data_IF_263622600773
#
_entry.id   IF_263622600773
#
_cell.length_a   1.000
_cell.length_b   1.000
_cell.length_c   1.000
_cell.angle_alpha   90.00
_cell.angle_beta   90.00
_cell.angle_gamma   90.00
#
_symmetry.space_group_name_H-M   'P 1'
#
loop_
_entity.id
_entity.type
_entity.pdbx_description
1 polymer ?
#
# COMPACT_ATOMS: atom_id res chain seq x y z
N UNK A 1 7.64 11.61 -52.65
CA UNK A 1 7.86 11.41 -51.41
C UNK A 1 7.64 12.46 -50.34
N UNK A 2 5.92 12.11 -49.98
CA UNK A 2 5.11 13.08 -48.25
C UNK A 2 5.84 12.64 -47.32
N UNK A 3 6.45 13.31 -46.56
CA UNK A 3 6.72 13.06 -45.41
C UNK A 3 5.81 13.55 -44.64
N UNK A 4 5.19 12.35 -44.27
CA UNK A 4 3.88 12.08 -42.87
C UNK A 4 4.43 13.08 -41.64
N UNK A 5 4.11 13.84 -41.37
CA UNK A 5 4.04 14.60 -40.03
C UNK A 5 3.30 14.54 -39.04
N UNK A 6 3.96 13.23 -38.23
CA UNK A 6 2.98 12.77 -37.26
C UNK A 6 2.69 13.79 -36.46
N UNK A 7 1.58 14.52 -35.51
CA UNK A 7 1.26 15.53 -35.13
C UNK A 7 2.07 15.60 -33.21
N UNK A 8 3.13 15.75 -33.15
CA UNK A 8 3.73 16.18 -31.85
C UNK A 8 2.60 16.13 -30.39
N UNK A 9 1.95 14.45 -30.32
CA UNK A 9 1.35 14.59 -29.06
C UNK A 9 1.97 14.50 -27.85
N UNK A 10 2.99 14.60 -27.36
CA UNK A 10 3.99 14.63 -26.42
C UNK A 10 3.85 16.15 -25.68
N UNK A 11 3.96 16.96 -26.94
CA UNK A 11 3.89 18.40 -26.21
C UNK A 11 2.78 19.40 -25.64
N UNK A 12 1.31 18.04 -25.69
CA UNK A 12 0.03 18.81 -25.51
C UNK A 12 0.15 18.84 -24.50
N UNK A 13 0.44 17.02 -23.80
CA UNK A 13 0.08 16.47 -22.28
C UNK A 13 1.18 17.24 -21.40
N UNK A 14 2.49 17.43 -21.69
CA UNK A 14 2.71 18.52 -21.15
C UNK A 14 2.63 19.71 -20.58
N UNK A 15 1.86 20.67 -21.62
CA UNK A 15 1.60 22.18 -21.43
C UNK A 15 0.08 21.66 -20.83
N UNK A 16 -0.30 20.48 -20.18
CA UNK A 16 -1.92 20.11 -20.39
C UNK A 16 -1.13 20.09 -18.66
N UNK A 17 -0.38 19.44 -18.60
CA UNK A 17 0.09 19.19 -17.08
C UNK A 17 0.69 20.22 -16.59
N UNK A 18 1.29 21.40 -17.18
CA UNK A 18 1.55 22.36 -16.47
C UNK A 18 1.09 23.75 -15.79
N UNK A 19 -0.33 23.50 -16.45
CA UNK A 19 -1.79 23.76 -16.95
C UNK A 19 -2.59 23.56 -15.27
N UNK A 20 -2.24 21.85 -14.83
CA UNK A 20 -2.96 21.03 -14.18
C UNK A 20 -2.45 21.44 -12.97
N UNK A 21 -0.99 21.54 -12.98
CA UNK A 21 -0.18 21.95 -11.87
C UNK A 21 -0.33 23.38 -11.29
N UNK A 22 -0.89 24.41 -12.26
CA UNK A 22 -1.27 25.92 -11.08
C UNK A 22 -2.51 25.62 -11.20
N UNK A 23 -3.26 24.77 -11.25
CA UNK A 23 -4.99 24.93 -10.59
C UNK A 23 -4.82 24.14 -9.74
N UNK A 24 -4.22 23.35 -9.51
CA UNK A 24 -3.89 21.93 -8.35
C UNK A 24 -3.61 22.66 -7.17
N UNK A 25 -2.16 23.60 -7.42
CA UNK A 25 -1.72 23.85 -6.45
C UNK A 25 -2.50 25.13 -5.83
N UNK A 26 -3.13 25.54 -6.38
CA UNK A 26 -4.45 26.71 -6.14
C UNK A 26 -6.08 26.18 -5.24
N UNK A 27 -6.01 24.80 -5.57
CA UNK A 27 -7.00 24.13 -5.08
C UNK A 27 -6.66 22.98 -5.46
N UNK A 28 -6.41 22.40 -4.18
CA UNK A 28 -6.13 20.59 -4.56
C UNK A 28 -7.59 20.12 -4.56
N UNK A 29 -7.72 19.18 -5.69
CA UNK A 29 -8.83 18.43 -5.45
C UNK A 29 -8.68 17.11 -6.22
N UNK A 30 -8.86 16.05 -5.69
CA UNK A 30 -8.67 14.51 -5.41
C UNK A 30 -9.99 14.20 -6.99
N UNK A 31 -10.82 14.98 -7.55
CA UNK A 31 -11.75 14.81 -8.53
C UNK A 31 -10.97 15.65 -9.99
N UNK A 32 -10.10 16.62 -9.87
CA UNK A 32 -9.55 17.14 -10.98
C UNK A 32 -8.20 16.26 -11.09
N UNK A 33 -7.47 15.46 -10.16
CA UNK A 33 -6.16 14.89 -10.52
C UNK A 33 -6.92 13.29 -11.02
N UNK A 34 -7.86 12.83 -10.44
CA UNK A 34 -8.62 11.70 -10.78
C UNK A 34 -8.84 11.74 -12.60
N UNK A 35 -9.31 13.13 -13.10
CA UNK A 35 -9.76 13.58 -14.51
C UNK A 35 -8.51 13.49 -15.12
N UNK A 36 -7.48 14.34 -14.61
CA UNK A 36 -6.17 14.01 -15.41
C UNK A 36 -5.50 12.46 -15.29
N UNK A 37 -5.45 12.18 -14.61
CA UNK A 37 -4.94 10.36 -14.67
C UNK A 37 -5.89 9.58 -15.67
N UNK A 38 -7.04 9.66 -15.76
CA UNK A 38 -7.73 9.08 -16.49
C UNK A 38 -7.30 9.12 -18.26
N UNK A 39 -6.90 10.97 -18.75
CA UNK A 39 -6.35 11.33 -19.09
C UNK A 39 -5.15 10.93 -20.04
N UNK A 40 -4.23 10.92 -18.93
CA UNK A 40 -2.83 10.51 -18.82
C UNK A 40 -2.65 9.61 -18.56
N UNK A 41 -2.74 8.36 -19.03
CA UNK A 41 -2.34 7.30 -17.45
C UNK A 41 -0.48 7.63 -17.66
N UNK A 42 0.03 7.94 -18.33
CA UNK A 42 1.49 8.07 -18.31
C UNK A 42 1.74 9.35 -19.36
N UNK A 43 2.66 10.22 -19.05
CA UNK A 43 2.90 10.99 -20.05
C UNK A 43 4.60 11.07 -19.72
N UNK A 44 5.21 11.78 -21.67
CA UNK A 44 6.46 12.42 -21.21
C UNK A 44 6.47 13.45 -20.57
N UNK A 45 7.58 14.02 -20.05
CA UNK A 45 8.08 15.14 -19.51
C UNK A 45 9.16 16.12 -19.87
N UNK A 46 10.11 15.41 -20.70
CA UNK A 46 11.03 15.90 -21.27
C UNK A 46 10.99 17.18 -22.36
N UNK A 47 11.60 18.65 -22.10
CA UNK A 47 13.05 17.98 -21.65
C UNK A 47 12.78 18.57 -20.01
N UNK A 48 11.62 18.89 -19.26
CA UNK A 48 11.38 18.73 -18.18
C UNK A 48 11.59 17.52 -17.40
N UNK A 49 12.26 17.81 -15.92
CA UNK A 49 12.73 17.06 -14.88
C UNK A 49 11.64 16.86 -13.71
N UNK A 50 12.04 15.73 -13.11
CA UNK A 50 11.74 15.74 -11.44
C UNK A 50 13.06 15.05 -10.81
N UNK A 51 13.45 16.25 -9.79
CA UNK A 51 14.58 16.11 -9.23
C UNK A 51 13.98 15.60 -7.87
N UNK A 52 15.29 14.63 -7.22
CA UNK A 52 15.08 14.95 -5.54
C UNK A 52 15.41 15.59 -4.97
N UNK A 53 14.85 16.56 -4.43
CA UNK A 53 14.87 17.73 -3.09
C UNK A 53 14.97 17.30 -2.01
N UNK A 54 15.06 16.15 -1.45
CA UNK A 54 15.35 15.28 0.19
C UNK A 54 14.66 14.18 0.19
N UNK A 55 14.85 13.16 0.90
CA UNK A 55 14.46 11.94 1.25
C UNK A 55 14.16 11.39 2.82
N UNK A 56 13.40 10.88 3.07
CA UNK A 56 13.25 10.83 4.21
C UNK A 56 12.04 9.29 4.25
N UNK A 57 13.25 8.42 5.13
CA UNK A 57 12.82 7.04 4.95
C UNK A 57 12.94 6.19 3.59
N UNK A 58 11.68 5.96 3.20
CA UNK A 58 10.78 5.15 1.73
C UNK A 58 10.76 6.22 0.61
N UNK A 59 10.12 7.57 1.68
CA UNK A 59 9.63 8.55 0.20
C UNK A 59 10.84 9.50 0.02
N UNK A 60 10.59 9.72 -1.19
CA UNK A 60 11.30 11.01 -1.90
C UNK A 60 10.96 12.10 -2.16
N UNK A 61 11.02 12.97 -2.07
CA UNK A 61 10.56 14.36 -2.25
C UNK A 61 10.83 15.33 -3.18
N UNK A 62 10.55 14.69 -4.31
CA UNK A 62 10.60 15.56 -5.95
C UNK A 62 10.33 16.98 -6.29
N UNK A 63 10.95 18.09 -6.35
CA UNK A 63 10.57 19.08 -7.30
C UNK A 63 10.93 18.59 -8.49
N UNK A 64 9.61 19.41 -9.72
CA UNK A 64 9.73 19.67 -10.80
C UNK A 64 10.22 20.44 -10.92
N UNK A 65 10.99 20.60 -12.48
CA UNK A 65 11.78 21.60 -12.97
C UNK A 65 11.63 22.15 -14.83
N UNK A 66 10.68 22.77 -14.92
CA UNK A 66 10.54 23.21 -15.91
C UNK A 66 10.64 24.47 -16.55
N UNK A 67 11.33 24.34 -17.52
CA UNK A 67 11.62 26.12 -18.28
C UNK A 67 12.19 26.88 -16.68
N UNK A 68 11.83 28.45 -16.06
CA UNK A 68 11.81 29.29 -15.36
C UNK A 68 11.30 29.18 -14.08
N UNK A 69 10.22 27.69 -13.95
CA UNK A 69 9.34 27.61 -12.99
C UNK A 69 9.67 26.30 -12.13
N UNK A 70 9.69 26.25 -11.11
CA UNK A 70 9.83 25.19 -10.38
C UNK A 70 8.78 24.98 -9.22
N UNK A 71 8.25 23.69 -9.51
CA UNK A 71 6.68 23.14 -8.92
C UNK A 71 7.64 22.15 -7.79
N UNK A 72 7.04 22.46 -6.28
CA UNK A 72 7.52 21.47 -5.22
C UNK A 72 6.32 20.88 -4.63
N UNK A 73 6.76 19.61 -4.08
CA UNK A 73 5.42 19.03 -3.05
C UNK A 73 4.96 17.47 -3.90
N UNK A 74 6.14 17.09 -4.68
CA UNK A 74 5.95 15.80 -5.42
C UNK A 74 6.49 14.92 -4.67
N UNK A 75 5.86 13.41 -4.32
CA UNK A 75 6.48 12.46 -3.64
C UNK A 75 7.01 11.29 -4.34
N UNK A 76 7.14 10.39 -4.13
CA UNK A 76 8.03 9.06 -4.73
C UNK A 76 7.52 7.83 -3.58
N UNK A 77 6.99 7.22 -3.97
CA UNK A 77 6.71 5.98 -2.72
C UNK A 77 6.87 4.19 -3.33
N UNK A 78 7.92 3.71 -2.80
CA UNK A 78 8.32 2.70 -2.94
C UNK A 78 9.48 1.59 -2.91
N UNK A 79 9.91 0.57 -2.60
CA UNK A 79 11.03 -0.06 -2.28
C UNK A 79 11.95 -0.58 -3.10
N UNK A 80 11.50 -0.41 -4.32
CA UNK A 80 12.30 -0.65 -6.26
C UNK A 80 13.01 0.62 -6.14
N UNK A 81 14.54 1.07 -6.01
CA UNK A 81 15.23 1.79 -6.77
C UNK A 81 16.76 0.97 -6.12
N UNK A 82 16.88 0.58 -7.57
CA UNK A 82 18.72 0.50 -7.10
C UNK A 82 18.96 1.95 -7.44
N UNK A 83 20.45 2.40 -6.97
CA UNK A 83 21.60 3.37 -7.02
C UNK A 83 21.16 4.30 -8.05
N UNK A 84 20.30 4.63 -9.25
CA UNK A 84 20.52 5.17 -10.31
C UNK A 84 19.39 6.58 -10.01
N UNK A 85 20.54 7.59 -10.14
CA UNK A 85 19.52 8.97 -10.40
C UNK A 85 19.48 9.39 -12.05
N UNK A 86 18.60 8.81 -12.51
CA UNK A 86 17.94 8.72 -13.45
C UNK A 86 16.91 9.64 -13.63
N UNK A 87 16.85 10.91 -14.44
CA UNK A 87 16.12 11.60 -14.62
C UNK A 87 14.74 10.84 -15.06
N UNK A 88 13.57 11.42 -14.18
CA UNK A 88 12.21 10.50 -14.97
C UNK A 88 11.63 11.49 -15.74
N UNK A 89 12.04 10.48 -17.28
CA UNK A 89 11.09 11.22 -18.24
C UNK A 89 9.95 10.87 -18.63
N UNK A 90 9.43 9.66 -18.14
CA UNK A 90 7.99 9.09 -18.80
C UNK A 90 7.60 8.82 -16.94
N UNK A 91 6.30 9.89 -16.70
CA UNK A 91 5.75 9.23 -15.30
C UNK A 91 4.29 9.21 -15.56
N UNK A 92 3.76 8.70 -14.70
CA UNK A 92 2.34 8.56 -14.13
C UNK A 92 2.13 8.87 -12.96
N UNK A 93 0.59 10.28 -12.86
CA UNK A 93 0.31 10.70 -11.49
C UNK A 93 -0.14 9.38 -10.80
N UNK A 94 0.25 9.86 -9.31
CA UNK A 94 -0.34 8.62 -7.97
C UNK A 94 -1.62 9.07 -7.72
N UNK A 95 -1.64 9.23 -6.11
CA UNK A 95 -2.56 9.89 -5.29
C UNK A 95 -2.25 11.10 -4.85
N UNK A 96 -2.89 12.09 -4.59
CA UNK A 96 -2.45 13.33 -3.90
C UNK A 96 -3.17 12.76 -2.00
N UNK A 97 -1.85 13.04 -1.28
CA UNK A 97 -2.07 13.19 0.02
C UNK A 97 -1.29 14.37 0.68
N UNK A 98 -2.45 14.51 2.07
CA UNK A 98 -1.57 15.74 2.66
C UNK A 98 -0.80 15.24 4.17
N UNK A 99 0.24 15.90 4.08
CA UNK A 99 1.69 15.30 5.17
C UNK A 99 1.57 16.94 5.38
N UNK A 100 1.68 16.83 6.87
CA UNK A 100 1.10 18.11 7.90
C UNK A 100 0.16 18.97 7.41
N UNK A 101 0.85 20.21 7.14
CA UNK A 101 -0.26 21.52 5.98
C UNK A 101 0.26 21.18 4.63
N UNK A 102 0.78 20.76 3.93
CA UNK A 102 0.77 20.58 2.74
C UNK A 102 0.50 19.42 1.95
N UNK A 103 -0.13 19.23 0.54
CA UNK A 103 -0.65 18.58 -0.28
C UNK A 103 0.11 18.30 -0.87
N UNK A 104 0.81 16.60 -1.23
CA UNK A 104 1.68 15.90 -2.23
C UNK A 104 0.93 15.57 -3.02
N UNK A 105 1.94 15.28 -4.22
CA UNK A 105 1.27 14.89 -5.58
C UNK A 105 2.36 13.54 -5.45
N UNK A 106 2.01 12.31 -5.31
CA UNK A 106 2.56 10.67 -6.16
C UNK A 106 3.05 10.78 -7.77
N UNK A 107 4.09 10.52 -7.65
CA UNK A 107 5.11 10.45 -8.88
C UNK A 107 5.37 8.77 -9.11
N UNK A 108 4.66 8.21 -10.29
CA UNK A 108 5.07 6.95 -10.50
C UNK A 108 5.84 6.89 -11.97
N UNK A 109 6.77 6.13 -11.68
CA UNK A 109 7.81 5.57 -12.81
C UNK A 109 7.76 4.67 -13.45
N UNK A 110 7.42 4.46 -14.70
CA UNK A 110 7.20 3.33 -15.60
C UNK A 110 8.17 3.00 -15.88
N UNK A 111 8.75 1.64 -15.33
CA UNK A 111 10.02 1.19 -14.78
C UNK A 111 9.99 -0.20 -14.13
N UNK A 112 9.35 -1.09 -14.75
CA UNK A 112 9.14 -2.75 -14.65
C UNK A 112 8.02 -3.39 -14.46
N UNK A 113 7.70 -4.28 -15.15
CA UNK A 113 6.16 -4.86 -15.13
C UNK A 113 6.34 -6.11 -14.87
N UNK A 114 5.33 -5.88 -13.66
CA UNK A 114 4.84 -7.02 -12.84
C UNK A 114 3.24 -7.83 -13.36
N UNK A 115 3.67 -8.48 -14.18
CA UNK A 115 2.33 -9.14 -15.21
C UNK A 115 1.50 -9.51 -13.67
N UNK A 116 0.02 -9.68 -14.26
CA UNK A 116 -0.91 -10.02 -13.94
C UNK A 116 -1.94 -10.26 -15.35
N UNK A 117 -1.71 -10.37 -16.24
CA UNK A 117 -2.55 -11.50 -17.18
C UNK A 117 -2.29 -12.69 -16.79
N UNK A 118 -3.81 -13.42 -16.36
CA UNK A 118 -4.18 -14.87 -16.30
C UNK A 118 -5.17 -14.84 -16.85
N UNK A 119 -5.83 -14.33 -18.06
CA UNK A 119 -7.06 -15.03 -18.63
C UNK A 119 -7.09 -16.47 -19.05
N UNK A 120 -7.75 -17.29 -18.34
CA UNK A 120 -8.54 -18.31 -19.21
C UNK A 120 -9.82 -18.63 -18.07
N UNK A 121 -11.68 -18.72 -18.37
CA UNK A 121 -11.69 -19.44 -19.80
C UNK A 121 -13.00 -18.79 -19.96
N UNK A 122 -13.61 -17.28 -20.62
CA UNK A 122 -14.76 -17.67 -21.42
C UNK A 122 -15.27 -18.93 -22.38
N UNK A 123 -15.69 -19.57 -21.91
CA UNK A 123 -16.96 -20.49 -22.80
C UNK A 123 -18.10 -19.64 -23.11
N UNK A 124 -18.85 -19.38 -24.73
CA UNK A 124 -19.96 -18.86 -24.82
C UNK A 124 -21.32 -19.70 -24.06
N UNK A 125 -22.41 -18.95 -23.81
CA UNK A 125 -23.61 -19.15 -24.02
C UNK A 125 -24.37 -17.72 -23.83
N UNK A 126 -25.47 -17.84 -24.60
CA UNK A 126 -26.49 -16.80 -25.03
C UNK A 126 -27.12 -16.54 -24.02
N UNK A 127 -27.58 -14.86 -24.59
CA UNK A 127 -29.09 -14.14 -23.88
C UNK A 127 -29.97 -15.24 -23.36
N UNK A 128 -30.82 -14.63 -22.68
CA UNK A 128 -32.20 -14.16 -22.50
C UNK A 128 -32.64 -13.74 -20.85
N UNK A 129 -33.48 -12.47 -20.97
CA UNK A 129 -34.08 -11.74 -20.60
C UNK A 129 -34.20 -11.63 -18.90
N UNK A 130 -34.47 -9.72 -18.84
CA UNK A 130 -35.09 -9.35 -17.74
C UNK A 130 -35.33 -10.23 -16.54
N UNK A 131 -35.10 -9.99 -15.49
CA UNK A 131 -36.28 -9.28 -14.69
C UNK A 131 -35.41 -7.95 -13.34
N UNK A 132 -35.97 -7.03 -12.55
CA UNK A 132 -35.87 -6.16 -12.00
C UNK A 132 -35.49 -6.44 -10.29
N UNK A 133 -34.54 -6.30 -9.60
CA UNK A 133 -34.60 -5.88 -8.53
C UNK A 133 -34.43 -5.31 -7.40
N UNK A 134 -34.46 -4.55 -7.01
CA UNK A 134 -34.08 -3.40 -5.87
C UNK A 134 -32.26 -3.34 -5.88
N UNK A 135 -31.22 -2.61 -5.88
CA UNK A 135 -30.15 -2.09 -5.07
C UNK A 135 -30.10 -2.14 -3.77
N UNK A 136 -30.01 -3.22 -3.10
CA UNK A 136 -30.32 -3.50 -1.84
C UNK A 136 -28.45 -2.63 -1.04
N UNK A 137 -29.25 -1.52 -0.81
CA UNK A 137 -28.26 -0.68 -0.27
C UNK A 137 -27.33 -1.51 0.84
N UNK A 138 -25.72 -1.44 0.34
CA UNK A 138 -24.64 -2.14 1.09
C UNK A 138 -24.69 -1.47 2.62
N UNK A 139 -25.06 -2.27 3.15
CA UNK A 139 -25.67 -1.72 4.59
C UNK A 139 -23.99 -1.41 5.05
N UNK A 140 -23.60 -0.46 6.32
CA UNK A 140 -22.73 -0.45 6.62
C UNK A 140 -22.43 -0.99 7.17
N UNK A 141 -21.46 -1.81 7.25
CA UNK A 141 -20.58 -2.46 8.26
C UNK A 141 -20.56 -2.14 9.48
N UNK A 142 -21.54 -3.09 10.27
CA UNK A 142 -21.64 -2.65 11.73
C UNK A 142 -20.25 -2.28 12.18
N UNK A 143 -19.69 -0.96 12.81
CA UNK A 143 -18.67 -1.22 13.07
C UNK A 143 -18.68 -1.59 14.74
N UNK A 144 -17.54 -2.74 14.93
CA UNK A 144 -17.61 -3.20 16.25
C UNK A 144 -17.25 -2.24 17.45
N UNK A 145 -18.10 -1.83 17.75
CA UNK A 145 -18.07 -1.11 19.17
C UNK A 145 -17.06 -2.26 19.82
N UNK A 146 -16.29 -1.87 20.67
CA UNK A 146 -15.21 -2.31 21.90
C UNK A 146 -13.81 -3.25 21.35
N UNK A 147 -13.30 -3.14 19.96
CA UNK A 147 -12.46 -3.43 19.90
C UNK A 147 -10.90 -2.67 20.04
N UNK A 148 -11.05 -1.97 21.41
CA UNK A 148 -9.54 -0.96 21.98
C UNK A 148 -8.26 -1.09 21.27
N UNK A 149 -8.23 -2.83 21.92
CA UNK A 149 -6.69 -3.23 20.80
C UNK A 149 -6.38 -3.19 19.59
N UNK A 150 -7.41 -3.54 18.67
CA UNK A 150 -7.24 -3.42 17.93
C UNK A 150 -7.44 -2.21 16.58
N UNK A 151 -7.93 -1.21 17.50
CA UNK A 151 -8.03 0.60 17.15
C UNK A 151 -6.62 1.18 17.76
N UNK A 152 -6.27 0.40 18.74
CA UNK A 152 -4.98 1.29 19.26
C UNK A 152 -3.70 0.35 17.92
N UNK A 153 -3.47 -0.87 17.82
CA UNK A 153 -3.09 -1.16 16.17
C UNK A 153 -2.94 -0.36 15.23
N UNK A 154 -3.86 -0.28 15.11
CA UNK A 154 -4.74 0.43 13.54
C UNK A 154 -4.04 1.61 13.84
N UNK A 155 -4.13 2.49 15.02
CA UNK A 155 -3.58 3.80 15.16
C UNK A 155 -2.20 3.97 14.84
N UNK A 156 -1.38 2.78 15.22
CA UNK A 156 0.21 3.13 15.35
C UNK A 156 0.75 2.49 14.04
N UNK A 157 -0.17 1.29 13.24
CA UNK A 157 -0.11 0.81 11.92
C UNK A 157 0.04 2.10 10.82
N UNK A 158 -1.22 2.76 11.26
CA UNK A 158 -1.09 4.25 10.79
C UNK A 158 -0.02 5.06 10.37
N UNK A 159 0.22 5.36 12.13
CA UNK A 159 0.74 6.48 12.34
C UNK A 159 2.01 6.46 13.22
N UNK A 160 3.06 5.57 13.01
CA UNK A 160 4.12 4.92 13.94
C UNK A 160 4.66 6.39 15.00
N UNK A 161 4.88 7.31 13.95
CA UNK A 161 5.72 8.22 14.86
C UNK A 161 5.52 9.35 16.16
N UNK A 162 4.32 9.45 16.07
CA UNK A 162 3.17 9.97 16.94
C UNK A 162 2.51 9.50 18.28
N UNK A 163 2.85 8.30 18.68
CA UNK A 163 2.43 8.24 19.85
C UNK A 163 3.61 7.12 20.75
N UNK A 164 3.27 7.06 22.21
CA UNK A 164 3.48 6.54 23.16
C UNK A 164 3.43 5.08 23.29
N UNK A 165 4.52 3.97 23.14
CA UNK A 165 4.49 3.10 22.84
C UNK A 165 4.35 2.19 23.96
N UNK A 166 3.19 1.75 24.47
CA UNK A 166 2.87 1.09 25.68
C UNK A 166 2.94 -0.89 25.30
N UNK A 167 4.06 -0.99 25.91
CA UNK A 167 4.65 -2.37 26.45
C UNK A 167 3.64 -3.27 26.81
N UNK A 168 3.21 -4.40 26.40
CA UNK A 168 2.41 -5.32 26.85
C UNK A 168 1.08 -5.50 26.67
N UNK A 169 0.43 -4.42 25.87
CA UNK A 169 -1.07 -4.17 25.64
C UNK A 169 -1.29 -5.40 24.48
N UNK A 170 -2.62 -5.94 24.79
CA UNK A 170 -2.97 -7.10 24.20
C UNK A 170 -4.04 -6.42 23.12
N UNK A 171 -4.26 -7.27 22.00
CA UNK A 171 -5.03 -7.09 20.32
C UNK A 171 -5.23 -7.89 19.73
N UNK A 172 -6.72 -7.60 19.78
CA UNK A 172 -7.31 -8.71 19.34
C UNK A 172 -7.84 -8.68 17.91
N UNK A 173 -7.20 -9.21 17.34
CA UNK A 173 -7.52 -9.83 15.82
C UNK A 173 -8.45 -10.36 15.48
N UNK A 174 -9.70 -9.86 14.96
CA UNK A 174 -11.18 -10.44 14.80
C UNK A 174 -11.60 -10.35 13.03
N UNK A 175 -12.45 -10.54 12.63
CA UNK A 175 -12.84 -10.62 11.36
C UNK A 175 -12.72 -9.60 10.83
N UNK A 176 -12.32 -8.49 11.19
CA UNK A 176 -12.44 -7.54 10.64
C UNK A 176 -10.92 -6.51 10.19
N UNK A 177 -10.16 -7.81 10.91
CA UNK A 177 -8.56 -7.74 10.75
C UNK A 177 -8.44 -9.32 10.90
N UNK A 178 -8.45 -10.09 10.22
CA UNK A 178 -7.59 -10.70 10.42
C UNK A 178 -6.37 -11.32 10.07
N UNK A 179 -5.99 -12.00 10.82
CA UNK A 179 -4.25 -12.65 10.35
C UNK A 179 -4.19 -13.51 9.26
N UNK A 180 -3.71 -13.49 7.99
CA UNK A 180 -3.73 -14.22 6.85
C UNK A 180 -2.01 -14.92 6.85
N UNK A 181 -2.36 -16.03 7.42
CA UNK A 181 -1.20 -16.86 7.13
C UNK A 181 -0.18 -16.92 5.85
N UNK A 182 1.22 -16.30 5.94
CA UNK A 182 2.16 -16.13 5.14
C UNK A 182 2.57 -17.83 4.57
N UNK A 183 3.38 -17.72 5.71
CA UNK A 183 4.26 -19.00 5.51
C UNK A 183 4.95 -19.36 7.13
N UNK A 184 5.80 -20.49 7.08
CA UNK A 184 6.70 -20.93 8.10
C UNK A 184 8.16 -20.93 7.63
N UNK A 185 8.82 -19.55 8.71
CA UNK A 185 10.07 -19.14 8.38
C UNK A 185 11.30 -19.11 9.53
N UNK A 186 12.51 -19.53 8.83
CA UNK A 186 13.16 -19.70 10.17
C UNK A 186 14.40 -18.82 10.14
N UNK A 187 14.78 -17.95 11.23
CA UNK A 187 15.51 -17.02 11.57
C UNK A 187 17.25 -17.89 10.97
N UNK A 188 17.95 -17.52 10.39
CA UNK A 188 18.82 -18.08 9.76
C UNK A 188 20.36 -17.49 10.33
N UNK A 189 20.60 -16.47 11.17
CA UNK A 189 21.62 -16.05 11.42
C UNK A 189 22.24 -16.12 13.13
N UNK A 190 20.99 -17.06 13.79
CA UNK A 190 21.27 -16.72 15.21
C UNK A 190 20.48 -17.74 15.96
N UNK A 191 19.47 -17.93 15.96
CA UNK A 191 18.89 -19.08 17.40
C UNK A 191 18.24 -20.54 16.57
N UNK A 192 18.21 -20.48 15.46
CA UNK A 192 17.64 -21.97 14.35
C UNK A 192 15.92 -21.41 14.75
N UNK A 193 15.47 -20.08 15.40
CA UNK A 193 14.22 -20.24 16.00
C UNK A 193 12.90 -20.26 14.61
N UNK A 194 11.94 -21.12 14.93
CA UNK A 194 10.91 -21.09 13.54
C UNK A 194 9.95 -20.16 13.98
N UNK A 195 9.50 -19.85 13.11
CA UNK A 195 8.25 -18.47 13.50
C UNK A 195 7.15 -18.49 12.41
N UNK A 196 6.17 -18.29 12.63
CA UNK A 196 5.02 -18.33 11.79
C UNK A 196 4.43 -17.09 11.15
N UNK A 197 4.84 -16.72 10.06
CA UNK A 197 4.33 -15.02 9.75
C UNK A 197 3.20 -15.23 8.96
N UNK A 198 2.70 -14.20 9.01
CA UNK A 198 1.28 -13.56 9.18
C UNK A 198 1.49 -11.95 8.56
N UNK A 199 -0.02 -11.90 7.80
CA UNK A 199 -0.03 -10.75 7.30
C UNK A 199 -1.64 -10.26 7.80
N UNK A 200 -1.65 -8.90 8.79
CA UNK A 200 -3.14 -8.65 9.16
C UNK A 200 -3.65 -7.76 7.78
N UNK A 201 -4.64 -8.01 7.82
CA UNK A 201 -5.40 -8.04 6.27
C UNK A 201 -5.96 -6.63 6.73
N UNK A 202 -6.23 -5.60 7.21
CA UNK A 202 -6.68 -4.46 7.98
C UNK A 202 -5.26 -3.30 7.49
N UNK A 203 -4.32 -3.42 7.40
CA UNK A 203 -3.31 -2.55 7.16
C UNK A 203 -1.96 -3.23 6.29
N UNK A 204 -2.60 -3.89 5.28
CA UNK A 204 -1.45 -4.60 4.11
C UNK A 204 -0.18 -3.82 3.74
N UNK A 205 -0.54 -2.96 3.64
CA UNK A 205 0.67 -1.31 3.35
C UNK A 205 1.92 -1.08 4.46
N UNK A 206 1.41 -1.36 5.79
CA UNK A 206 1.81 -0.99 6.54
C UNK A 206 3.15 -1.59 7.01
N UNK A 207 4.29 -1.52 7.94
CA UNK A 207 5.46 -2.59 7.99
C UNK A 207 4.92 -3.22 9.07
N UNK A 208 4.18 -2.83 10.05
CA UNK A 208 3.88 -3.59 11.23
C UNK A 208 2.66 -4.82 10.57
N UNK A 209 1.55 -4.93 9.10
CA UNK A 209 1.19 -6.03 8.92
C UNK A 209 1.93 -6.95 9.04
N UNK A 210 2.93 -7.34 8.72
CA UNK A 210 4.09 -8.23 9.12
C UNK A 210 4.05 -8.85 10.74
N UNK A 211 3.46 -9.99 10.67
CA UNK A 211 3.10 -10.47 12.34
C UNK A 211 4.43 -11.88 12.20
N UNK A 212 5.10 -11.42 12.99
CA UNK A 212 5.87 -13.09 12.92
C UNK A 212 5.51 -13.66 14.64
N UNK A 213 5.49 -15.02 14.52
CA UNK A 213 4.27 -15.29 15.79
C UNK A 213 5.49 -16.65 15.81
N UNK A 214 6.13 -16.46 17.69
CA UNK A 214 7.77 -17.85 17.66
C UNK A 214 6.75 -18.91 17.54
N UNK A 215 7.17 -20.37 17.27
CA UNK A 215 6.86 -21.09 17.66
C UNK A 215 7.72 -21.67 18.55
N UNK A 216 7.05 -22.47 19.00
CA UNK A 216 7.47 -23.30 20.64
C UNK A 216 8.61 -24.24 20.14
N UNK A 217 8.97 -24.90 21.36
CA UNK A 217 10.12 -25.76 21.17
C UNK A 217 10.27 -26.74 20.46
N UNK A 218 8.92 -27.10 20.03
CA UNK A 218 8.56 -28.39 19.32
C UNK A 218 8.36 -27.99 17.49
N UNK A 219 8.72 -26.43 17.34
CA UNK A 219 8.17 -25.98 16.07
C UNK A 219 6.69 -25.32 15.74
N UNK A 220 5.64 -26.06 16.39
CA UNK A 220 4.45 -25.53 16.38
C UNK A 220 3.88 -24.42 17.03
N UNK A 221 2.97 -24.21 16.25
CA UNK A 221 2.09 -22.93 17.00
C UNK A 221 0.67 -23.29 17.70
N UNK A 222 0.26 -22.42 18.42
CA UNK A 222 -1.13 -22.56 19.64
C UNK A 222 -2.30 -22.08 18.59
N UNK A 223 -2.95 -23.22 17.87
CA UNK A 223 -4.35 -22.86 17.61
C UNK A 223 -5.48 -23.48 17.56
N UNK A 224 -6.64 -22.58 18.34
CA UNK A 224 -7.46 -23.09 19.44
C UNK A 224 -7.11 -23.98 20.81
N UNK A 225 -6.09 -23.55 21.44
CA UNK A 225 -5.78 -24.31 22.11
C UNK A 225 -4.86 -25.61 22.19
N UNK A 226 -4.35 -25.74 20.87
CA UNK A 226 -4.18 -26.86 20.39
C UNK A 226 -2.49 -26.48 20.09
N UNK A 227 -1.35 -27.27 20.05
CA UNK A 227 -0.73 -27.07 19.25
C UNK A 227 0.10 -27.78 18.12
N UNK A 228 -0.06 -27.21 17.09
CA UNK A 228 -0.56 -27.92 15.51
C UNK A 228 0.64 -27.07 14.85
N UNK A 229 1.21 -27.76 13.61
CA UNK A 229 1.86 -27.42 12.66
C UNK A 229 1.24 -27.10 11.51
N UNK A 230 -0.13 -27.93 11.18
CA UNK A 230 -1.03 -27.95 10.31
C UNK A 230 -1.55 -26.52 9.92
N UNK A 231 -0.93 -25.60 9.70
CA UNK A 231 -1.89 -24.46 9.23
C UNK A 231 -1.71 -24.27 7.56
N UNK A 232 -2.90 -23.71 6.81
CA UNK A 232 -2.43 -23.49 5.67
C UNK A 232 -2.09 -22.33 4.92
N UNK A 233 -1.26 -22.28 4.08
CA UNK A 233 -0.76 -20.76 3.39
C UNK A 233 -1.95 -20.17 2.82
N UNK A 234 -2.64 -18.81 3.49
CA UNK A 234 -3.57 -17.67 2.57
C UNK A 234 -4.60 -18.19 3.33
N UNK A 235 -4.97 -19.04 4.41
CA UNK A 235 -6.01 -19.13 5.18
C UNK A 235 -6.00 -17.82 5.94
N UNK A 236 -6.99 -17.46 6.80
CA UNK A 236 -7.70 -16.09 7.21
C UNK A 236 -7.37 -17.32 9.31
N UNK A 237 -7.06 -16.30 9.63
CA UNK A 237 -7.13 -16.52 11.30
C UNK A 237 -7.49 -15.37 12.31
N UNK A 238 -8.49 -15.78 13.39
CA UNK A 238 -8.36 -14.89 14.26
C UNK A 238 -6.79 -14.32 14.94
N UNK A 239 -6.27 -13.62 16.13
CA UNK A 239 -5.52 -13.62 17.10
C UNK A 239 -5.37 -12.90 18.31
N UNK A 240 -4.97 -13.26 19.22
CA UNK A 240 -5.08 -12.56 20.39
C UNK A 240 -3.52 -12.48 20.69
N UNK A 241 -2.99 -11.38 20.27
CA UNK A 241 -1.54 -10.40 20.57
C UNK A 241 -0.95 -9.70 21.91
N UNK A 242 -0.08 -10.45 22.21
CA UNK A 242 0.85 -8.89 23.31
C UNK A 242 1.81 -8.47 22.89
N UNK A 243 2.03 -7.03 22.71
CA UNK A 243 3.61 -6.58 22.45
C UNK A 243 4.23 -6.93 23.29
N UNK A 244 5.19 -6.98 23.09
CA UNK A 244 6.29 -7.21 23.85
C UNK A 244 7.57 -5.70 23.57
N UNK A 245 7.53 -5.32 22.76
CA UNK A 245 8.19 -4.05 22.15
C UNK A 245 7.50 -3.33 20.94
N UNK A 246 7.71 -2.33 20.40
CA UNK A 246 7.23 -1.31 19.27
C UNK A 246 8.70 -1.22 18.56
N UNK A 247 9.12 -1.31 17.43
CA UNK A 247 10.72 -1.08 17.09
C UNK A 247 10.19 -0.07 15.63
N UNK A 248 10.82 0.52 14.73
CA UNK A 248 10.98 1.73 13.89
C UNK A 248 9.87 0.61 12.71
N UNK A 249 10.15 -0.58 12.33
CA UNK A 249 9.77 -1.57 11.25
C UNK A 249 9.42 -2.84 11.55
N UNK A 250 8.56 -2.70 13.00
CA UNK A 250 8.01 -4.32 13.32
C UNK A 250 7.90 -3.95 14.49
N UNK A 251 6.89 -5.07 15.20
CA UNK A 251 6.02 -4.93 16.58
C UNK A 251 7.14 -6.27 16.48
N UNK A 252 7.55 -6.03 17.78
CA UNK A 252 7.66 -6.98 18.85
C UNK A 252 6.73 -8.14 19.57
N UNK A 253 6.38 -9.66 19.33
CA UNK A 253 5.09 -9.84 19.93
C UNK A 253 5.67 -11.12 21.24
N UNK A 254 5.06 -10.68 22.67
CA UNK A 254 5.34 -11.49 24.13
C UNK A 254 4.96 -13.00 23.50
N UNK A 255 3.78 -12.85 23.68
CA UNK A 255 2.50 -14.10 23.72
C UNK A 255 1.70 -13.88 22.40
N UNK A 256 1.16 -15.17 21.81
CA UNK A 256 0.16 -15.03 20.65
C UNK A 256 -0.78 -16.29 20.75
N UNK A 257 -2.16 -16.03 20.88
CA UNK A 257 -2.65 -17.21 20.59
C UNK A 257 -3.54 -16.95 19.18
N UNK A 258 -3.66 -17.87 18.11
CA UNK A 258 -4.26 -17.97 17.41
C UNK A 258 -5.50 -19.09 16.90
N UNK A 259 -6.65 -18.22 16.56
CA UNK A 259 -7.92 -19.20 16.47
C UNK A 259 -8.15 -19.11 14.99
N UNK A 260 -9.07 -19.95 14.63
CA UNK A 260 -9.75 -20.55 13.62
C UNK A 260 -11.06 -19.00 13.34
N UNK A 261 -10.90 -18.52 11.65
CA UNK A 261 -11.93 -17.62 11.90
C UNK A 261 -13.09 -18.18 11.70
#
# INVERSE_FOLDING_TARGET
MGSDTKPDSSGSAREEFKSFLKEFQKRPSQTSLRSFRGRHPGFDVSPCYFEESGRFETVRYLSFYCDEQTWKNFIQLGSSFGNSKRRLETVSLGEAMTIGKKVFLEIKQEGSVFESGKTSVFEKREKTKQERENPIRPTPVKEPKDNFGLRYFLSIAKHPSKRDLNPGKEIFFDSTCPLIFLKKDSDFYWDKSLYYSFQASCVPSSPYSYIRIKADFLGKIRLDDKDTDQIQEGARYLGKLRIHSVEADKILWRDAEIYNE
#
